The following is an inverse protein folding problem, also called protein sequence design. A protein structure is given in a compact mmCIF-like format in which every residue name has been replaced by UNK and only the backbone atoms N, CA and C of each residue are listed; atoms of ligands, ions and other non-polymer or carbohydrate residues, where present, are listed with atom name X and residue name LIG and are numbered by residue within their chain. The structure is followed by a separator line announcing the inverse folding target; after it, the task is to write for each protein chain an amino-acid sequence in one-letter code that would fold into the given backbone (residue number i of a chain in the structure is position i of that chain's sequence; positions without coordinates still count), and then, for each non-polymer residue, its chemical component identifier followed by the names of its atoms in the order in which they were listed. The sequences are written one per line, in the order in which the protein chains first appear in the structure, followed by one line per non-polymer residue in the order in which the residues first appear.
data_IF_462677178858
#
_entry.id   IF_462677178858
#
_cell.length_a   1.000
_cell.length_b   1.000
_cell.length_c   1.000
_cell.angle_alpha   90.00
_cell.angle_beta   90.00
_cell.angle_gamma   90.00
#
_symmetry.space_group_name_H-M   'P 1'
#
loop_
_entity.id
_entity.type
_entity.pdbx_description
1 polymer ?
#
# COMPACT_ATOMS: atom_id res chain seq x y z
N UNK A 1 7.49 1.90 -15.26
CA UNK A 1 7.43 0.51 -14.62
C UNK A 1 7.94 -0.92 -14.92
N UNK A 2 8.12 -2.10 -16.00
CA UNK A 2 8.19 -2.86 -16.10
C UNK A 2 9.97 -3.04 -15.64
N UNK A 3 11.27 -2.44 -15.94
CA UNK A 3 12.33 -2.11 -15.30
C UNK A 3 12.52 -2.07 -13.65
N UNK A 4 11.77 -1.25 -13.04
CA UNK A 4 11.54 -1.02 -12.09
C UNK A 4 11.05 -1.91 -10.76
N UNK A 5 9.92 -2.54 -11.71
CA UNK A 5 9.64 -3.94 -10.80
C UNK A 5 10.56 -5.30 -11.00
N UNK A 6 11.68 -5.34 -12.06
CA UNK A 6 12.59 -6.29 -12.18
C UNK A 6 13.73 -5.96 -11.04
N UNK A 7 13.59 -4.32 -10.93
CA UNK A 7 15.02 -4.09 -9.80
C UNK A 7 14.47 -4.18 -8.72
N UNK A 8 12.86 -4.27 -8.16
CA UNK A 8 12.10 -4.73 -7.16
C UNK A 8 12.41 -6.13 -6.66
N UNK A 9 12.17 -6.83 -7.51
CA UNK A 9 12.11 -8.20 -7.51
C UNK A 9 13.72 -8.67 -7.06
N UNK A 10 15.05 -8.21 -7.70
CA UNK A 10 16.39 -8.45 -8.18
C UNK A 10 16.58 -8.22 -6.35
N UNK A 11 16.28 -6.72 -5.89
CA UNK A 11 16.32 -6.72 -4.39
C UNK A 11 15.71 -7.17 -3.48
N UNK A 12 14.38 -7.87 -3.21
CA UNK A 12 13.90 -8.77 -2.23
C UNK A 12 13.96 -9.97 -2.83
N UNK A 13 14.89 -10.52 -3.98
CA UNK A 13 15.23 -11.72 -3.93
C UNK A 13 16.04 -11.97 -2.96
N UNK A 14 17.55 -11.15 -3.36
CA UNK A 14 18.47 -10.86 -2.41
C UNK A 14 18.34 -10.93 -0.83
N UNK A 15 17.19 -10.27 -0.56
CA UNK A 15 16.90 -10.02 1.04
C UNK A 15 16.23 -11.05 1.34
N UNK A 16 15.62 -11.68 0.80
CA UNK A 16 14.19 -12.87 1.58
C UNK A 16 14.61 -14.19 0.92
N UNK A 17 15.73 -14.08 -0.29
CA UNK A 17 16.06 -15.55 -0.76
C UNK A 17 14.39 -16.28 -1.13
N UNK A 18 13.74 -15.48 -1.93
CA UNK A 18 12.68 -15.66 -3.09
C UNK A 18 12.14 -14.76 -3.97
N UNK A 19 11.77 -15.08 -4.97
CA UNK A 19 11.29 -14.82 -6.09
C UNK A 19 10.14 -15.19 -6.40
N UNK A 20 8.85 -14.55 -6.16
CA UNK A 20 7.64 -14.83 -6.74
C UNK A 20 7.86 -14.81 -8.45
N UNK A 21 7.16 -15.31 -9.35
CA UNK A 21 6.82 -15.42 -10.51
C UNK A 21 5.89 -14.56 -11.01
N UNK A 22 5.66 -13.76 -11.34
CA UNK A 22 4.65 -12.19 -11.97
C UNK A 22 5.10 -12.52 -13.55
N UNK A 23 4.17 -12.38 -14.23
CA UNK A 23 3.41 -12.24 -15.54
C UNK A 23 3.06 -10.09 -15.55
N UNK A 24 3.99 -9.53 -15.85
CA UNK A 24 3.17 -8.06 -15.65
C UNK A 24 2.82 -7.68 -17.34
N UNK A 25 1.17 -7.13 -17.15
CA UNK A 25 0.72 -6.73 -18.02
C UNK A 25 0.63 -5.26 -18.39
N UNK A 26 1.31 -3.99 -19.10
CA UNK A 26 1.16 -2.57 -19.12
C UNK A 26 0.40 -2.79 -20.40
N UNK A 27 -1.28 -1.95 -19.84
CA UNK A 27 -2.42 -2.24 -20.75
C UNK A 27 -2.38 -0.81 -21.10
N UNK A 28 -2.22 -0.23 -22.71
CA UNK A 28 -3.31 0.66 -22.89
C UNK A 28 -4.92 0.40 -22.80
N UNK A 29 -5.85 1.55 -22.89
CA UNK A 29 -7.02 1.97 -22.76
C UNK A 29 -7.99 0.71 -23.46
N UNK A 30 -7.57 0.61 -24.84
CA UNK A 30 -8.29 -0.45 -25.79
C UNK A 30 -7.73 -2.08 -25.24
N UNK A 31 -6.48 -1.81 -24.61
CA UNK A 31 -6.44 -3.58 -23.99
C UNK A 31 -7.21 -4.14 -23.19
N UNK A 32 -7.12 -2.84 -21.65
CA UNK A 32 -7.67 -3.13 -20.90
C UNK A 32 -9.01 -3.79 -20.58
N UNK A 33 -10.22 -3.71 -21.43
CA UNK A 33 -11.11 -4.97 -21.22
C UNK A 33 -11.26 -6.54 -21.68
N UNK A 34 -9.80 -6.36 -23.00
CA UNK A 34 -9.53 -7.99 -23.20
C UNK A 34 -8.76 -8.47 -22.28
N UNK A 35 -8.12 -8.25 -21.29
CA UNK A 35 -7.73 -8.69 -20.33
C UNK A 35 -7.79 -8.85 -18.88
N UNK A 36 -9.20 -8.17 -18.43
CA UNK A 36 -8.99 -7.80 -17.10
C UNK A 36 -11.15 -7.47 -16.97
N UNK A 37 -11.54 -8.11 -16.17
CA UNK A 37 -12.96 -7.35 -15.86
C UNK A 37 -13.36 -6.79 -14.88
N UNK A 38 -12.07 -6.08 -14.65
CA UNK A 38 -12.12 -4.74 -13.47
C UNK A 38 -12.94 -3.60 -13.97
N UNK A 39 -13.79 -3.02 -13.30
CA UNK A 39 -14.48 -2.08 -13.63
C UNK A 39 -14.27 -0.41 -14.03
N UNK A 40 -13.03 -0.46 -13.79
CA UNK A 40 -12.34 1.07 -14.50
C UNK A 40 -10.85 1.16 -14.99
N UNK A 41 -10.59 1.43 -15.64
CA UNK A 41 -8.94 1.83 -16.22
C UNK A 41 -8.54 2.28 -15.30
N UNK A 42 -7.26 2.16 -14.90
CA UNK A 42 -5.67 3.03 -13.85
C UNK A 42 -5.82 2.33 -12.74
N UNK A 43 -6.35 0.93 -11.99
CA UNK A 43 -6.06 0.24 -10.60
C UNK A 43 -5.09 -0.53 -11.04
N UNK A 44 -4.01 -0.74 -10.60
CA UNK A 44 -3.36 -2.08 -10.50
C UNK A 44 -3.93 -3.01 -9.36
N UNK A 45 -3.69 -4.51 -10.26
CA UNK A 45 -4.44 -5.38 -9.69
C UNK A 45 -3.95 -6.63 -10.40
N UNK A 46 -4.31 -7.96 -9.43
CA UNK A 46 -4.20 -9.05 -10.11
C UNK A 46 -5.59 -9.40 -11.12
N UNK A 47 -5.15 -10.67 -11.79
CA UNK A 47 -6.32 -11.06 -12.46
C UNK A 47 -6.18 -12.61 -12.33
N UNK A 48 -4.75 -13.32 -11.62
CA UNK A 48 -4.58 -14.86 -11.49
C UNK A 48 -3.66 -14.14 -10.43
N UNK A 49 -2.96 -15.40 -9.46
CA UNK A 49 -2.20 -15.77 -8.59
C UNK A 49 -0.86 -15.31 -9.32
N UNK A 50 -0.21 -14.76 -10.50
CA UNK A 50 0.38 -14.64 -11.35
C UNK A 50 0.65 -13.04 -12.53
N UNK A 51 -0.86 -12.91 -12.64
CA UNK A 51 -0.83 -11.52 -13.68
C UNK A 51 -0.81 -10.89 -12.98
N UNK A 52 -0.29 -9.57 -13.33
CA UNK A 52 -0.49 -8.20 -12.32
C UNK A 52 -0.89 -7.41 -13.47
N UNK A 53 -1.74 -6.45 -13.88
CA UNK A 53 -2.08 -5.48 -14.93
C UNK A 53 -1.99 -4.30 -14.42
N UNK A 54 -1.40 -3.13 -15.00
CA UNK A 54 -1.42 -1.85 -14.74
C UNK A 54 -1.44 -1.03 -16.24
N UNK A 55 -1.78 0.24 -16.12
CA UNK A 55 -2.13 0.52 -16.95
C UNK A 55 -1.01 1.33 -17.56
N UNK A 56 -1.29 2.16 -18.89
CA UNK A 56 0.30 2.48 -19.38
C UNK A 56 0.18 3.60 -19.98
N UNK A 57 -1.03 4.29 -19.22
CA UNK A 57 -0.81 6.33 -19.35
C UNK A 57 -1.80 6.43 -18.20
N UNK A 58 -1.74 7.99 -17.86
CA UNK A 58 -2.43 8.42 -17.19
C UNK A 58 -3.86 8.81 -17.77
N UNK A 59 -5.18 8.55 -16.52
CA UNK A 59 -6.54 8.34 -16.34
C UNK A 59 -7.69 9.16 -15.65
N UNK A 60 -8.94 8.94 -16.06
CA UNK A 60 -9.85 9.43 -15.13
C UNK A 60 -9.53 9.32 -13.78
N UNK A 61 -9.73 8.12 -13.84
CA UNK A 61 -9.55 7.41 -12.59
C UNK A 61 -8.80 8.28 -11.33
N UNK A 62 -7.20 8.41 -12.42
CA UNK A 62 -5.88 8.70 -10.81
C UNK A 62 -6.50 10.39 -11.18
N UNK A 63 -6.94 11.00 -12.38
CA UNK A 63 -7.26 12.65 -11.75
C UNK A 63 -8.41 12.61 -11.27
N UNK A 64 -9.54 11.75 -11.07
CA UNK A 64 -10.62 11.86 -10.06
C UNK A 64 -10.16 12.28 -8.43
N UNK A 65 -8.80 11.61 -8.23
CA UNK A 65 -7.71 11.20 -7.29
C UNK A 65 -7.57 12.72 -6.69
N UNK A 66 -7.21 13.77 -7.69
CA UNK A 66 -6.28 15.58 -7.43
C UNK A 66 -7.34 15.66 -6.50
N UNK A 67 -6.59 16.43 -5.20
CA UNK A 67 -7.47 17.12 -4.33
C UNK A 67 -7.32 18.01 -4.20
N UNK A 68 -8.56 19.03 -3.77
CA UNK A 68 -8.87 20.36 -4.02
C UNK A 68 -8.32 21.31 -3.09
N UNK A 69 -7.14 21.82 -3.60
CA UNK A 69 -6.24 22.54 -3.11
C UNK A 69 -6.33 23.62 -1.94
N UNK A 70 -7.84 24.13 -2.78
CA UNK A 70 -8.46 25.60 -2.11
C UNK A 70 -9.30 25.34 -0.74
N UNK A 71 -9.16 23.78 -0.69
CA UNK A 71 -9.99 23.41 0.60
C UNK A 71 -8.77 22.44 1.95
N UNK A 72 -7.80 23.10 1.42
CA UNK A 72 -6.94 22.44 2.69
C UNK A 72 -6.19 23.32 3.56
N UNK A 73 -4.96 23.28 3.92
CA UNK A 73 -4.22 24.21 4.85
C UNK A 73 -3.15 24.88 3.93
N UNK A 74 -2.25 25.34 3.79
CA UNK A 74 -1.24 25.93 3.32
C UNK A 74 0.33 24.84 3.02
N UNK A 75 0.02 24.44 4.15
CA UNK A 75 1.04 23.47 4.29
C UNK A 75 0.74 22.20 3.37
N UNK A 76 -0.30 21.64 3.63
CA UNK A 76 -1.14 20.27 2.73
C UNK A 76 -0.76 20.69 1.43
N UNK A 77 -1.29 21.78 0.86
CA UNK A 77 -1.45 21.98 -0.63
C UNK A 77 -0.08 22.40 -0.98
N UNK A 78 0.85 22.91 -0.32
CA UNK A 78 2.26 23.00 -0.58
C UNK A 78 3.13 21.86 -0.87
N UNK A 79 2.89 20.53 0.43
CA UNK A 79 2.65 19.45 0.06
C UNK A 79 2.62 18.25 -1.51
N UNK A 80 1.40 18.71 -1.50
CA UNK A 80 0.50 18.14 -2.68
C UNK A 80 1.34 18.15 -3.74
N UNK A 81 1.33 20.21 -4.43
CA UNK A 81 1.72 20.73 -5.25
C UNK A 81 3.34 20.47 -5.18
N UNK A 82 4.09 19.88 -4.34
CA UNK A 82 5.52 20.21 -4.56
C UNK A 82 5.51 18.33 -5.02
N UNK A 83 4.43 17.31 -4.85
CA UNK A 83 5.03 16.37 -4.93
C UNK A 83 4.38 15.87 -6.47
N UNK A 84 3.13 16.19 -6.62
CA UNK A 84 2.68 16.01 -7.92
C UNK A 84 2.75 16.82 -9.18
N UNK A 85 3.02 18.33 -9.08
CA UNK A 85 3.46 19.52 -10.17
C UNK A 85 4.09 18.55 -11.62
N UNK A 86 3.01 18.78 -12.32
CA UNK A 86 3.68 18.30 -13.93
C UNK A 86 4.28 19.28 -14.57
N UNK A 87 4.96 19.23 -15.52
CA UNK A 87 5.42 19.91 -16.04
C UNK A 87 5.30 21.07 -17.00
N UNK A 88 3.70 21.54 -16.99
CA UNK A 88 2.93 22.35 -17.21
C UNK A 88 1.94 23.17 -16.05
N UNK A 89 3.04 22.59 -15.31
CA UNK A 89 2.29 23.45 -13.97
C UNK A 89 1.09 23.15 -13.12
N UNK A 90 0.26 21.68 -13.88
CA UNK A 90 -0.61 21.03 -13.19
C UNK A 90 -0.60 20.02 -12.65
N UNK A 91 -1.17 19.61 -12.15
CA UNK A 91 -1.40 18.20 -10.78
C UNK A 91 -1.46 16.99 -11.90
N UNK A 92 -0.92 15.95 -11.28
CA UNK A 92 -0.96 14.73 -11.81
C UNK A 92 -0.75 14.03 -10.82
N UNK A 93 -1.71 12.90 -10.29
CA UNK A 93 -1.54 11.88 -9.49
C UNK A 93 -1.15 10.46 -10.21
N UNK A 94 -0.42 10.39 -11.20
CA UNK A 94 0.36 8.90 -12.01
C UNK A 94 1.88 8.75 -11.06
N UNK A 95 2.29 9.94 -10.61
CA UNK A 95 3.59 9.46 -9.37
C UNK A 95 3.18 8.29 -8.49
N UNK A 96 1.88 8.74 -7.58
CA UNK A 96 1.85 7.95 -6.89
C UNK A 96 1.01 6.28 -7.16
N UNK A 97 0.20 6.83 -8.18
CA UNK A 97 -0.67 5.26 -8.94
C UNK A 97 0.19 4.01 -9.43
N UNK A 98 1.61 4.97 -9.87
CA UNK A 98 2.59 4.02 -10.95
C UNK A 98 3.46 3.42 -9.73
N UNK A 99 3.50 3.83 -8.44
CA UNK A 99 4.15 2.79 -7.41
C UNK A 99 3.11 1.66 -6.86
N UNK A 100 1.82 1.97 -6.93
CA UNK A 100 1.05 1.19 -6.25
C UNK A 100 1.45 -0.49 -7.16
N UNK A 101 2.00 -0.35 -8.43
CA UNK A 101 2.48 -1.32 -8.88
C UNK A 101 3.16 -2.37 -7.83
N UNK A 102 4.33 -1.84 -7.29
CA UNK A 102 5.03 -2.56 -6.15
C UNK A 102 4.38 -3.04 -4.77
N UNK A 103 3.28 -1.79 -4.61
CA UNK A 103 2.14 -2.95 -3.58
C UNK A 103 1.57 -3.87 -3.92
N UNK A 104 1.54 -4.19 -5.32
CA UNK A 104 0.22 -4.77 -5.86
C UNK A 104 1.74 -6.68 -5.58
N UNK A 105 2.90 -6.03 -6.30
CA UNK A 105 4.32 -6.94 -6.16
C UNK A 105 4.09 -7.66 -5.15
N UNK A 106 4.04 -6.97 -3.76
CA UNK A 106 4.17 -7.53 -2.34
C UNK A 106 3.04 -8.30 -2.14
N UNK A 107 1.40 -8.24 -3.25
CA UNK A 107 0.70 -9.39 -3.12
C UNK A 107 1.29 -10.06 -3.32
N UNK A 108 2.22 -10.85 -4.13
CA UNK A 108 2.42 -12.06 -4.84
C UNK A 108 3.82 -12.37 -3.35
N UNK A 109 4.45 -11.83 -2.96
CA UNK A 109 5.37 -12.02 -2.14
C UNK A 109 4.58 -12.91 -0.79
N UNK A 110 3.47 -12.84 -0.21
CA UNK A 110 2.89 -13.51 0.71
C UNK A 110 2.18 -14.54 0.30
N UNK A 111 1.51 -14.34 -0.68
CA UNK A 111 0.61 -15.35 -1.63
C UNK A 111 1.20 -16.58 -2.31
N UNK A 112 2.38 -16.11 -2.71
CA UNK A 112 3.20 -17.03 -3.51
C UNK A 112 4.71 -17.90 -2.54
N UNK A 113 5.19 -16.99 -1.46
CA UNK A 113 6.10 -17.15 -0.17
C UNK A 113 5.22 -18.23 0.32
N UNK A 114 4.09 -17.82 0.71
CA UNK A 114 3.40 -19.40 1.48
C UNK A 114 2.96 -18.67 3.11
N UNK A 115 2.87 -17.18 3.15
CA UNK A 115 2.98 -16.49 4.35
C UNK A 115 1.70 -16.99 5.00
N UNK A 116 1.16 -16.54 6.06
CA UNK A 116 0.13 -16.56 6.51
C UNK A 116 0.04 -15.42 7.23
N UNK A 117 -0.78 -14.78 6.56
CA UNK A 117 -1.85 -13.51 6.88
C UNK A 117 -2.41 -13.77 8.37
N UNK A 118 -2.16 -13.07 9.35
CA UNK A 118 -2.62 -13.34 10.92
C UNK A 118 -4.23 -12.69 10.79
N UNK A 119 -4.37 -11.26 10.40
CA UNK A 119 -5.29 -10.44 9.74
C UNK A 119 -5.53 -9.70 8.64
N UNK A 120 -6.90 -9.43 8.04
CA UNK A 120 -6.89 -8.91 6.77
C UNK A 120 -6.04 -7.95 6.57
N UNK A 121 -5.79 -6.85 7.62
CA UNK A 121 -5.05 -5.60 7.17
C UNK A 121 -3.98 -5.81 7.54
N UNK A 122 -3.30 -7.16 7.99
CA UNK A 122 -1.59 -7.15 7.42
C UNK A 122 -1.67 -7.89 5.88
N UNK A 123 -2.51 -8.22 5.31
CA UNK A 123 -2.59 -8.28 3.95
C UNK A 123 -2.20 -7.33 2.99
N UNK A 124 -2.65 -5.95 3.43
CA UNK A 124 -2.17 -4.52 2.93
C UNK A 124 -1.37 -4.13 3.43
N UNK A 125 -0.89 -4.10 4.87
CA UNK A 125 0.61 -3.40 5.61
C UNK A 125 1.52 -4.33 4.35
N UNK A 126 1.38 -5.32 4.98
CA UNK A 126 2.76 -6.24 4.56
C UNK A 126 3.31 -5.32 2.95
N UNK A 127 2.40 -5.45 2.07
CA UNK A 127 2.75 -4.77 0.68
C UNK A 127 3.18 -3.10 0.83
N UNK A 128 2.77 -2.36 1.72
CA UNK A 128 2.56 -1.58 1.82
C UNK A 128 4.16 -1.22 2.50
N UNK A 129 4.35 -2.05 3.24
CA UNK A 129 5.93 -2.00 4.25
C UNK A 129 7.15 -2.12 3.09
N UNK A 130 6.89 -3.34 2.55
CA UNK A 130 8.17 -3.50 0.98
C UNK A 130 7.86 -2.55 -0.24
N UNK A 131 6.45 -1.90 -0.22
CA UNK A 131 6.83 -0.87 -1.41
C UNK A 131 7.65 0.06 -0.73
N UNK A 132 7.17 0.67 0.69
CA UNK A 132 7.85 1.85 1.11
C UNK A 132 9.32 1.65 1.48
N UNK A 133 9.91 0.23 1.88
CA UNK A 133 11.45 -0.13 2.11
C UNK A 133 12.04 0.03 0.86
N UNK A 134 11.35 -0.68 -0.06
CA UNK A 134 12.19 -0.48 -1.29
C UNK A 134 12.40 0.64 -2.08
N UNK A 135 11.50 1.95 -1.85
CA UNK A 135 11.08 3.31 -2.23
C UNK A 135 12.20 4.06 -1.31
N UNK A 136 12.53 3.70 -0.25
CA UNK A 136 13.57 4.92 0.60
C UNK A 136 15.15 3.84 0.67
N UNK A 137 15.49 2.67 0.36
CA UNK A 137 16.46 2.40 0.46
C UNK A 137 16.83 2.62 -1.51
N UNK A 138 16.33 2.69 -2.27
CA UNK A 138 16.66 2.13 -3.93
C UNK A 138 16.32 3.42 -4.15
N UNK A 139 15.41 4.18 -4.16
CA UNK A 139 14.69 5.14 -5.14
C UNK A 139 14.49 6.93 -3.87
N UNK A 140 15.13 6.94 -2.80
CA UNK A 140 14.72 7.53 -1.99
C UNK A 140 13.46 9.00 -2.58
N UNK A 141 14.20 9.50 -3.85
CA UNK A 141 13.72 10.55 -4.67
C UNK A 141 11.76 10.62 -4.78
N UNK A 142 11.94 9.19 -4.78
CA UNK A 142 10.24 9.01 -5.08
C UNK A 142 9.23 8.73 -3.59
N UNK A 143 9.91 9.40 -2.78
CA UNK A 143 9.24 9.45 -1.49
C UNK A 143 8.20 10.39 -1.04
N UNK A 144 8.03 11.61 -1.63
CA UNK A 144 7.30 12.55 -1.59
C UNK A 144 5.86 12.08 -2.56
N UNK A 145 6.55 11.30 -3.66
CA UNK A 145 4.82 11.16 -4.89
C UNK A 145 4.61 10.15 -3.85
N UNK A 146 4.78 8.97 -3.14
CA UNK A 146 4.36 8.03 -2.33
C UNK A 146 3.99 8.27 -0.62
N UNK A 147 4.16 9.43 -0.45
CA UNK A 147 3.72 9.75 0.74
C UNK A 147 3.21 10.95 1.10
N UNK A 148 2.86 11.92 0.48
CA UNK A 148 2.21 12.87 0.36
C UNK A 148 0.75 12.71 0.57
N UNK A 149 0.14 12.55 -0.36
CA UNK A 149 -1.40 11.96 -0.86
C UNK A 149 -1.69 11.00 0.41
N UNK A 150 -1.18 9.89 1.06
CA UNK A 150 -1.30 9.45 2.14
C UNK A 150 -2.09 10.53 3.44
N UNK A 151 -0.39 10.48 3.95
CA UNK A 151 -0.47 12.10 4.94
C UNK A 151 -1.78 12.73 4.75
N UNK A 152 -2.17 13.56 3.79
CA UNK A 152 -3.22 14.31 3.48
C UNK A 152 -4.56 13.76 4.03
N UNK A 153 -4.99 12.52 3.00
CA UNK A 153 -5.85 11.91 3.28
C UNK A 153 -5.94 11.77 5.08
N UNK A 154 -5.16 10.76 5.56
CA UNK A 154 -5.50 10.95 7.10
C UNK A 154 -5.55 12.34 7.82
N UNK A 155 -4.51 13.07 7.72
CA UNK A 155 -4.90 14.21 8.41
C UNK A 155 -5.91 14.85 7.76
N UNK A 156 -6.81 15.19 6.71
CA UNK A 156 -8.38 15.56 6.12
C UNK A 156 -9.05 14.95 6.91
N UNK A 157 -9.20 13.75 6.71
CA UNK A 157 -10.46 12.86 7.28
C UNK A 157 -11.04 13.15 8.36
N UNK A 158 -12.21 13.48 8.10
CA UNK A 158 -13.09 13.40 9.27
C UNK A 158 -13.37 11.83 9.94
N UNK A 159 -13.15 11.34 10.78
CA UNK A 159 -13.17 9.62 10.97
C UNK A 159 -15.08 9.53 11.69
N UNK A 160 -15.60 10.87 12.05
CA UNK A 160 -17.18 10.72 11.98
C UNK A 160 -17.97 10.75 10.67
N UNK A 161 -17.71 10.86 9.35
CA UNK A 161 -17.80 10.78 8.00
C UNK A 161 -17.66 9.44 7.90
N UNK A 162 -16.82 8.73 8.29
CA UNK A 162 -16.83 7.22 7.80
C UNK A 162 -17.25 6.52 8.66
N UNK A 163 -18.53 4.64 7.83
CA UNK A 163 -18.81 4.23 8.66
C UNK A 163 -18.27 3.11 9.69
N UNK A 164 -16.69 2.96 8.59
CA UNK A 164 -16.14 1.57 9.22
C UNK A 164 -14.62 2.22 10.11
N UNK A 165 -14.34 2.32 11.27
CA UNK A 165 -13.38 3.01 11.19
C UNK A 165 -12.06 2.30 12.60
N UNK A 166 -12.91 1.05 12.71
CA UNK A 166 -11.78 0.31 13.43
C UNK A 166 -11.12 -0.82 13.09
N UNK A 167 -10.22 -1.96 13.32
CA UNK A 167 -9.57 -3.07 12.65
C UNK A 167 -10.39 -4.19 12.61
N UNK A 168 -11.40 -4.20 14.01
CA UNK A 168 -12.46 -5.30 13.79
C UNK A 168 -13.46 -4.89 12.47
N UNK A 169 -13.78 -3.69 12.49
CA UNK A 169 -14.87 -3.50 11.30
C UNK A 169 -14.53 -4.53 10.12
N UNK A 170 -12.87 -3.57 9.59
CA UNK A 170 -12.06 -4.27 8.66
C UNK A 170 -12.22 -6.00 8.49
N UNK A 171 -11.90 -6.25 9.62
CA UNK A 171 -11.56 -7.87 9.73
C UNK A 171 -13.05 -8.50 9.12
N UNK A 172 -14.47 -7.79 10.01
CA UNK A 172 -16.08 -8.19 9.88
C UNK A 172 -16.14 -7.83 8.57
N UNK A 173 -16.05 -6.63 7.80
CA UNK A 173 -16.47 -6.48 6.51
C UNK A 173 -15.98 -6.13 5.35
N UNK A 174 -14.76 -6.86 5.68
CA UNK A 174 -12.96 -6.49 4.52
C UNK A 174 -14.24 -6.61 2.67
N UNK A 175 -14.69 -7.69 2.83
CA UNK A 175 -15.36 -7.73 0.93
C UNK A 175 -16.47 -6.37 1.07
N UNK A 176 -17.07 -6.23 1.55
CA UNK A 176 -18.21 -4.78 1.74
C UNK A 176 -17.62 -3.45 1.60
N UNK A 177 -16.56 -3.04 2.28
CA UNK A 177 -16.13 -1.99 2.61
C UNK A 177 -15.35 -1.78 1.25
N UNK A 178 -14.64 -2.38 0.72
CA UNK A 178 -14.05 -2.11 -0.74
C UNK A 178 -14.79 -1.37 -2.03
N UNK A 179 -16.21 -2.38 -2.15
CA UNK A 179 -17.13 -2.12 -3.14
C UNK A 179 -18.14 -0.88 -2.64
N UNK A 180 -18.56 -1.13 -1.42
CA UNK A 180 -19.87 -0.67 -1.28
C UNK A 180 -19.29 1.37 -0.31
N UNK A 181 -18.40 1.26 0.26
CA UNK A 181 -17.45 2.22 1.66
C UNK A 181 -16.02 2.72 0.69
N UNK A 182 -16.14 3.23 -0.56
CA UNK A 182 -15.01 3.34 -1.16
C UNK A 182 -13.76 4.47 -0.68
N UNK A 183 -14.73 5.52 -0.06
CA UNK A 183 -14.29 6.14 1.40
C UNK A 183 -13.39 5.47 2.28
N UNK A 184 -14.14 4.76 3.25
CA UNK A 184 -13.50 3.98 4.07
C UNK A 184 -12.39 3.62 3.84
N UNK A 185 -12.44 2.08 2.53
CA UNK A 185 -11.38 1.81 1.59
C UNK A 185 -9.64 2.60 1.63
N UNK A 186 -10.24 3.77 1.36
CA UNK A 186 -9.43 5.06 0.78
C UNK A 186 -8.35 5.40 2.17
N UNK A 187 -9.47 5.58 3.48
CA UNK A 187 -8.79 6.12 4.32
C UNK A 187 -8.03 4.69 4.39
N UNK A 188 -8.47 3.41 5.05
CA UNK A 188 -7.68 2.30 5.36
C UNK A 188 -6.31 2.10 4.56
N UNK A 189 -6.51 2.64 3.71
CA UNK A 189 -5.22 2.34 2.42
C UNK A 189 -3.78 3.21 3.01
N UNK A 190 -4.72 4.54 2.94
CA UNK A 190 -4.04 5.58 3.70
C UNK A 190 -2.80 5.55 4.98
N UNK A 191 -3.89 5.28 5.95
CA UNK A 191 -3.20 4.83 7.06
C UNK A 191 -2.26 3.93 7.26
N UNK A 192 -2.67 2.58 5.97
CA UNK A 192 -1.43 1.63 6.25
C UNK A 192 -0.08 2.13 5.26
N UNK A 193 -0.59 2.76 4.61
CA UNK A 193 0.83 3.72 3.82
C UNK A 193 1.58 4.75 4.98
N UNK A 194 0.58 5.59 5.82
CA UNK A 194 1.52 6.01 7.24
C UNK A 194 2.48 5.21 7.90
N UNK A 195 1.71 4.45 8.16
CA UNK A 195 1.93 3.16 9.51
C UNK A 195 3.51 2.23 8.54
N UNK A 196 3.38 2.34 6.88
CA UNK A 196 4.39 1.23 7.11
C UNK A 196 5.79 2.40 6.76
N UNK A 197 5.63 3.95 6.55
CA UNK A 197 6.58 4.53 6.41
C UNK A 197 7.32 4.80 8.01
N UNK A 198 6.23 4.69 9.06
CA UNK A 198 6.65 4.84 10.74
C UNK A 198 7.55 3.13 10.89
N UNK A 199 7.03 2.41 10.42
CA UNK A 199 7.77 1.09 10.65
C UNK A 199 9.19 0.95 9.93
N UNK A 200 9.30 1.51 9.02
CA UNK A 200 10.39 1.64 8.04
C UNK A 200 11.48 2.78 9.16
N UNK A 201 11.12 3.84 9.16
CA UNK A 201 11.48 4.54 10.32
C UNK A 201 12.61 3.80 11.03
N UNK A 202 11.58 3.62 11.94
CA UNK A 202 11.80 2.46 13.26
C UNK A 202 12.90 1.32 12.71
N UNK A 203 12.02 0.42 11.88
CA UNK A 203 13.10 -0.76 11.78
C UNK A 203 13.83 -0.79 10.88
N UNK A 204 13.40 -0.74 9.53
CA UNK A 204 14.20 0.31 8.20
C UNK A 204 13.77 -1.92 7.59
N UNK A 205 15.16 -2.29 7.19
CA UNK A 205 15.49 -3.54 6.20
C UNK A 205 15.08 -4.69 7.01
N UNK A 206 15.34 -4.83 8.09
CA UNK A 206 15.81 -6.03 9.30
C UNK A 206 14.35 -6.30 10.11
N UNK A 207 13.45 -5.11 10.05
CA UNK A 207 11.86 -5.61 11.02
C UNK A 207 11.21 -5.55 9.10
N UNK A 208 11.08 -5.68 8.44
CA UNK A 208 11.08 -5.96 7.36
C UNK A 208 11.15 -7.19 6.89
N UNK A 209 12.30 -8.48 7.02
CA UNK A 209 13.10 -9.50 7.13
C UNK A 209 12.10 -10.26 8.61
N UNK A 210 12.00 -9.26 9.46
CA UNK A 210 11.82 -10.48 10.58
C UNK A 210 10.10 -10.76 10.60
N UNK A 211 9.43 -9.34 9.89
CA UNK A 211 7.92 -9.53 9.85
C UNK A 211 7.79 -11.21 9.14
N UNK A 212 8.82 -10.73 7.48
CA UNK A 212 8.89 -12.03 6.52
C UNK A 212 8.92 -13.51 7.47
N UNK A 213 9.83 -13.63 7.84
CA UNK A 213 9.98 -14.61 8.24
C UNK A 213 8.80 -15.28 9.30
N UNK A 214 8.89 -14.04 10.15
CA UNK A 214 7.92 -14.68 11.43
C UNK A 214 6.46 -15.19 10.73
N UNK A 215 6.01 -14.81 9.45
CA UNK A 215 4.84 -14.97 9.36
C UNK A 215 5.10 -16.28 8.33
N UNK A 216 6.20 -16.52 7.54
CA UNK A 216 6.28 -17.63 7.00
C UNK A 216 5.89 -18.79 8.06
N UNK A 217 6.69 -18.93 9.11
CA UNK A 217 6.70 -19.73 10.04
C UNK A 217 5.73 -19.91 11.47
N UNK A 218 4.95 -18.70 11.60
CA UNK A 218 3.67 -18.56 12.48
C UNK A 218 2.74 -19.36 11.39
N UNK A 219 2.29 -20.70 11.84
CA UNK A 219 1.38 -21.58 11.15
C UNK A 219 -0.16 -21.01 11.65
N UNK A 220 -0.28 -20.96 12.90
CA UNK A 220 -1.57 -20.95 13.36
C UNK A 220 -1.83 -19.17 13.66
N UNK A 221 -2.99 -19.05 13.40
CA UNK A 221 -4.22 -18.08 13.55
C UNK A 221 -4.15 -17.48 15.28
N UNK A 222 -3.11 -16.64 15.75
CA UNK A 222 -3.04 -15.86 17.18
C UNK A 222 -4.11 -15.39 17.11
N UNK A 223 -4.76 -15.11 18.52
CA UNK A 223 -5.78 -14.10 18.82
C UNK A 223 -4.75 -12.56 18.95
N UNK A 224 -5.60 -11.55 19.61
CA UNK A 224 -4.94 -10.72 19.25
C UNK A 224 -3.76 -10.01 20.52
N UNK A 225 -4.10 -10.70 21.65
CA UNK A 225 -3.19 -10.43 22.78
C UNK A 225 -1.39 -11.47 22.27
N UNK A 226 -1.79 -12.22 21.83
CA UNK A 226 -0.38 -13.19 21.07
C UNK A 226 0.11 -12.44 19.89
N UNK A 227 -0.76 -11.97 18.77
CA UNK A 227 -0.70 -11.34 17.58
C UNK A 227 0.28 -10.35 18.14
N UNK A 228 -0.06 -9.25 18.85
CA UNK A 228 0.72 -7.76 19.33
C UNK A 228 2.04 -8.40 19.67
N UNK A 229 2.10 -9.31 21.52
CA UNK A 229 3.38 -9.68 22.24
C UNK A 229 4.26 -10.43 20.98
N UNK A 230 3.60 -11.51 19.72
CA UNK A 230 5.02 -11.75 18.53
C UNK A 230 5.15 -10.98 17.88
N UNK A 231 4.56 -9.89 17.29
CA UNK A 231 5.26 -8.88 16.39
C UNK A 231 6.16 -7.64 17.56
N UNK A 232 6.21 -7.59 18.66
CA UNK A 232 6.66 -6.73 19.39
C UNK A 232 8.21 -7.61 19.78
N UNK A 233 8.22 -8.65 20.28
CA UNK A 233 9.29 -9.96 20.51
C UNK A 233 10.05 -10.58 19.09
N UNK A 234 8.99 -10.74 18.23
CA UNK A 234 9.45 -11.37 17.21
C UNK A 234 10.39 -10.67 15.86
N UNK A 235 9.44 -9.43 15.71
CA UNK A 235 9.31 -8.52 14.33
C UNK A 235 10.01 -7.09 14.98
N UNK A 236 9.32 -6.37 16.04
CA UNK A 236 9.24 -4.95 15.70
C UNK A 236 8.32 -4.06 16.40
N UNK A 237 8.61 -3.61 17.67
CA UNK A 237 8.02 -2.67 18.55
C UNK A 237 6.65 -2.23 17.37
N UNK A 238 7.27 -1.22 16.36
CA UNK A 238 6.45 -0.46 15.49
C UNK A 238 5.61 -1.14 15.15
N UNK A 239 5.40 -2.42 14.97
CA UNK A 239 4.58 -3.18 14.13
C UNK A 239 3.78 -3.64 14.53
N UNK A 240 3.60 -3.52 16.10
CA UNK A 240 2.93 -4.01 17.30
C UNK A 240 1.83 -2.38 17.49
N UNK A 241 2.83 -1.56 17.35
CA UNK A 241 2.22 -0.07 17.61
C UNK A 241 0.73 0.06 16.69
N UNK A 242 0.62 -0.97 15.81
CA UNK A 242 0.03 -0.82 14.18
C UNK A 242 -1.43 -0.84 15.32
N UNK A 243 -2.33 -2.06 15.92
CA UNK A 243 -2.91 -2.26 16.54
C UNK A 243 -2.97 -1.83 17.61
N UNK A 244 -2.34 -1.80 18.18
CA UNK A 244 -2.14 -1.55 19.56
C UNK A 244 -2.52 0.54 19.89
N UNK A 245 -2.65 1.34 18.43
CA UNK A 245 -2.81 2.31 18.30
C UNK A 245 -3.17 2.90 17.62
N UNK A 246 -4.31 1.59 16.73
CA UNK A 246 -5.41 2.11 15.55
C UNK A 246 -6.49 2.88 15.78
N UNK A 247 -6.96 3.27 17.21
CA UNK A 247 -7.56 3.78 17.71
C UNK A 247 -7.47 4.93 18.31
N UNK A 248 -6.58 5.26 18.56
CA UNK A 248 -5.40 6.49 19.18
C UNK A 248 -5.25 7.56 18.37
N UNK A 249 -6.05 7.92 17.42
CA UNK A 249 -5.19 9.17 17.00
C UNK A 249 -5.44 10.33 17.19
N UNK A 250 -4.34 11.25 18.05
CA UNK A 250 -3.38 11.65 16.73
C UNK A 250 -4.06 13.11 16.42
#
# INVERSE_FOLDING_TARGET
MAKQLDQVIAFYSTQLQFTPSVTLLILSPQDWNKHTKFPFYGMPHYTSNKTLIVASEDNDYWKSMIPALDKMSKEQADLITSAYSDKKGGLNMEPFFDLLAIHELGHAYHNQGGLVMQRRWMGELFPNILLHTYIAENEPGLLPALTAFPKMVVATTEKSTLKYTTLQDLETYYNEIGPKFPQNYGWYQCRWHVAAGKIYDDSKIPGFKSLWYVLKTQREILNDKELVDLLKTKVHKSLADVPMNWDKIE
#
